data_IF_786641331005
#
_entry.id   IF_786641331005
#
_cell.length_a   1.000
_cell.length_b   1.000
_cell.length_c   1.000
_cell.angle_alpha   90.00
_cell.angle_beta   90.00
_cell.angle_gamma   90.00
#
_symmetry.space_group_name_H-M   'P 1'
#
loop_
_entity.id
_entity.type
_entity.pdbx_description
1 polymer ?
#
# COMPACT_ATOMS: atom_id res chain seq x y z
N UNK A 1 -0.45 -8.35 -20.82
CA UNK A 1 -0.63 -7.25 -20.06
C UNK A 1 -1.78 -6.65 -20.32
N UNK A 2 -2.59 -6.40 -19.19
CA UNK A 2 -3.84 -5.07 -19.60
C UNK A 2 -3.87 -4.05 -19.27
N UNK A 3 -3.85 -2.83 -20.42
CA UNK A 3 -3.67 -1.98 -20.65
C UNK A 3 -4.68 -1.03 -19.50
N UNK A 4 -5.80 -1.62 -19.28
CA UNK A 4 -6.69 -1.25 -18.46
C UNK A 4 -6.43 -1.04 -16.86
N UNK A 5 -5.50 -1.42 -16.96
CA UNK A 5 -4.58 -1.61 -15.08
C UNK A 5 -3.68 -0.39 -15.06
N UNK A 6 -3.80 0.25 -15.50
CA UNK A 6 -2.53 1.50 -16.17
C UNK A 6 -3.35 2.45 -16.60
N UNK A 7 -2.57 3.80 -15.83
CA UNK A 7 -3.14 5.29 -16.22
C UNK A 7 -1.94 6.24 -16.84
N UNK A 8 -2.02 7.64 -17.16
CA UNK A 8 -0.86 8.08 -17.64
C UNK A 8 -0.58 9.13 -16.87
N UNK A 9 0.76 8.89 -15.88
CA UNK A 9 0.96 10.11 -14.86
C UNK A 9 1.19 11.60 -15.53
N UNK A 10 1.44 12.44 -14.73
CA UNK A 10 1.54 13.97 -15.15
C UNK A 10 2.94 13.94 -15.98
N UNK A 11 3.87 12.68 -16.21
CA UNK A 11 4.71 13.16 -17.23
C UNK A 11 4.76 12.56 -18.27
N UNK A 12 3.57 11.63 -18.45
CA UNK A 12 3.19 11.25 -19.72
C UNK A 12 3.53 9.46 -19.71
N UNK A 13 4.41 8.97 -18.18
CA UNK A 13 4.23 7.76 -18.09
C UNK A 13 3.37 6.71 -17.71
N UNK A 14 3.21 5.47 -18.21
CA UNK A 14 2.20 4.88 -17.54
C UNK A 14 2.80 4.25 -16.42
N UNK A 15 1.54 4.99 -15.32
CA UNK A 15 1.70 3.97 -13.76
C UNK A 15 0.48 3.29 -13.38
N UNK A 16 0.48 2.21 -12.53
CA UNK A 16 -0.16 1.45 -12.17
C UNK A 16 -1.51 2.31 -11.63
N UNK A 17 -2.83 2.37 -11.68
CA UNK A 17 -3.92 2.77 -11.34
C UNK A 17 -3.79 2.27 -9.69
N UNK A 18 -4.36 3.16 -8.89
CA UNK A 18 -4.31 3.08 -7.72
C UNK A 18 -4.42 1.90 -6.68
N UNK A 19 -5.91 1.29 -7.22
CA UNK A 19 -6.17 0.02 -6.95
C UNK A 19 -5.40 -0.89 -7.29
N UNK A 20 -4.91 -1.00 -8.25
CA UNK A 20 -3.91 -1.98 -8.85
C UNK A 20 -2.78 -2.28 -8.04
N UNK A 21 -2.13 -0.81 -7.80
CA UNK A 21 -1.02 -0.47 -7.35
C UNK A 21 -0.63 -1.13 -5.82
N UNK A 22 -2.13 -0.63 -5.24
CA UNK A 22 -2.70 -1.02 -3.41
C UNK A 22 -2.86 -2.80 -3.82
N UNK A 23 -3.55 -3.17 -4.22
CA UNK A 23 -3.84 -4.52 -4.25
C UNK A 23 -2.64 -5.42 -4.47
N UNK A 24 -1.79 -4.89 -5.49
CA UNK A 24 -0.49 -5.87 -5.37
C UNK A 24 0.52 -5.35 -4.26
N UNK A 25 0.51 -4.38 -3.30
CA UNK A 25 1.09 -4.24 -2.08
C UNK A 25 0.88 -4.99 -1.13
N UNK A 26 -0.83 -5.17 -0.64
CA UNK A 26 -1.66 -6.24 -0.18
C UNK A 26 -1.02 -7.97 -0.44
N UNK A 27 -0.98 -8.33 -1.33
CA UNK A 27 -0.78 -9.41 -2.64
C UNK A 27 0.62 -9.96 -2.42
N UNK A 28 1.50 -9.02 -2.47
CA UNK A 28 2.69 -9.67 -2.10
C UNK A 28 3.57 -9.07 -0.28
N UNK A 29 2.18 -8.96 0.61
CA UNK A 29 2.51 -8.77 1.93
C UNK A 29 3.77 -7.42 1.90
N UNK A 30 3.27 -6.40 1.06
CA UNK A 30 4.37 -5.52 1.22
C UNK A 30 4.07 -4.24 2.15
N UNK A 31 4.23 -4.68 3.53
CA UNK A 31 3.39 -4.24 4.54
C UNK A 31 3.94 -2.31 4.58
N UNK A 32 5.15 -2.30 4.29
CA UNK A 32 5.88 -0.92 4.59
C UNK A 32 5.63 0.37 3.49
N UNK A 33 5.60 -0.39 2.19
CA UNK A 33 5.42 0.51 1.16
C UNK A 33 3.59 0.51 1.13
N UNK A 34 2.67 -0.48 1.67
CA UNK A 34 1.10 0.18 2.07
C UNK A 34 0.98 1.16 3.33
N UNK A 35 1.50 1.19 4.08
CA UNK A 35 1.90 2.04 4.72
C UNK A 35 1.90 2.91 4.56
N UNK A 36 3.26 3.53 4.05
CA UNK A 36 3.76 4.84 3.30
C UNK A 36 2.51 5.25 2.81
N UNK A 37 1.74 4.15 1.60
CA UNK A 37 0.13 4.54 1.12
C UNK A 37 -0.45 4.82 1.43
N UNK A 38 -0.93 4.11 3.04
CA UNK A 38 -1.90 4.71 3.77
C UNK A 38 -1.75 6.48 4.01
N UNK A 39 -0.62 6.06 4.44
CA UNK A 39 0.11 7.62 5.32
C UNK A 39 0.24 8.98 4.10
N UNK A 40 0.67 8.78 2.87
CA UNK A 40 0.25 9.82 2.08
C UNK A 40 -1.15 9.61 1.24
N UNK A 41 -1.58 9.12 1.40
CA UNK A 41 -3.35 9.42 0.72
C UNK A 41 -4.51 9.25 2.02
N UNK A 42 -4.20 9.12 3.28
CA UNK A 42 -4.99 8.90 4.43
C UNK A 42 -6.86 8.02 4.20
N UNK A 43 -6.73 6.71 3.17
CA UNK A 43 -7.60 6.15 2.60
C UNK A 43 -8.15 5.29 3.40
N UNK A 44 -9.57 5.27 3.40
CA UNK A 44 -10.66 4.71 3.67
C UNK A 44 -11.50 3.68 3.02
N UNK A 45 -11.00 4.19 1.43
CA UNK A 45 -11.75 3.53 0.27
C UNK A 45 -11.36 2.39 -0.16
N UNK A 46 -10.21 1.06 0.54
CA UNK A 46 -9.78 0.19 0.52
C UNK A 46 -10.83 -0.60 0.62
N UNK A 47 -12.00 -0.74 0.95
CA UNK A 47 -13.18 -1.50 1.24
C UNK A 47 -13.90 -1.74 0.49
N UNK A 48 -13.94 -0.71 -0.52
CA UNK A 48 -15.07 -1.00 -1.65
C UNK A 48 -13.88 -1.33 -3.06
N UNK A 49 -12.97 -1.11 -3.17
CA UNK A 49 -12.15 -1.46 -4.81
C UNK A 49 -11.26 -2.59 -4.63
N UNK A 50 -10.53 -2.56 -3.50
CA UNK A 50 -9.79 -3.92 -3.02
C UNK A 50 -10.23 -5.45 -2.76
N UNK A 51 -9.75 -6.13 -3.16
CA UNK A 51 -10.54 -7.87 -3.30
C UNK A 51 -9.54 -7.92 -2.64
N UNK A 52 -10.34 -8.11 -1.07
CA UNK A 52 -9.95 -8.19 0.57
C UNK A 52 -10.46 -9.63 0.89
N UNK A 53 -11.26 -10.58 0.21
CA UNK A 53 -11.87 -11.68 0.50
C UNK A 53 -10.77 -12.81 0.30
N UNK A 54 -9.40 -12.51 -0.14
CA UNK A 54 -8.58 -13.42 -0.13
C UNK A 54 -7.67 -13.52 1.00
N UNK A 55 -6.33 -14.48 0.47
CA UNK A 55 -5.05 -14.13 0.75
C UNK A 55 -4.24 -13.97 0.26
N UNK A 56 -3.10 -13.42 1.09
CA UNK A 56 -1.59 -13.18 -0.14
C UNK A 56 -1.26 -13.86 -0.76
N UNK A 57 -0.38 -13.80 -1.86
CA UNK A 57 0.33 -14.68 -2.90
C UNK A 57 0.93 -15.01 -2.64
N UNK A 58 0.98 -16.91 -1.86
CA UNK A 58 1.79 -17.36 -1.30
C UNK A 58 2.79 -18.04 -2.64
N UNK A 59 2.50 -18.08 -3.96
CA UNK A 59 3.04 -18.60 -5.06
C UNK A 59 4.43 -17.27 -4.96
N UNK A 60 4.12 -15.79 -5.37
CA UNK A 60 4.57 -15.06 -5.22
C UNK A 60 5.92 -14.94 -4.07
N UNK A 61 5.58 -15.20 -3.27
CA UNK A 61 5.99 -15.13 -1.67
C UNK A 61 7.44 -16.09 -1.82
N UNK A 62 7.11 -17.34 -2.24
CA UNK A 62 7.55 -18.67 -2.32
C UNK A 62 9.08 -18.55 -3.41
N UNK A 63 8.27 -17.75 -5.06
CA UNK A 63 9.50 -17.27 -5.77
C UNK A 63 10.54 -16.05 -5.08
N UNK A 64 10.33 -15.39 -4.53
CA UNK A 64 10.75 -13.87 -4.07
C UNK A 64 12.01 -14.96 -2.84
N UNK A 65 11.83 -15.89 -2.57
CA UNK A 65 12.50 -16.25 -1.35
C UNK A 65 13.77 -17.12 -1.94
N UNK A 66 13.21 -17.67 -3.03
CA UNK A 66 13.42 -18.93 -3.97
C UNK A 66 15.01 -18.20 -4.73
N UNK A 67 14.56 -16.94 -4.99
CA UNK A 67 15.35 -16.14 -5.88
C UNK A 67 16.56 -14.89 -4.93
N UNK A 68 16.03 -14.60 -3.46
CA UNK A 68 17.08 -14.55 -2.76
C UNK A 68 18.17 -15.41 -1.93
N UNK A 69 17.73 -16.55 -2.10
CA UNK A 69 18.36 -17.97 -1.78
C UNK A 69 19.69 -18.19 -2.96
N UNK A 70 19.58 -17.95 -3.94
CA UNK A 70 20.28 -18.12 -5.28
C UNK A 70 21.18 -17.12 -5.44
N UNK A 71 20.65 -15.58 -4.74
CA UNK A 71 21.99 -14.61 -4.68
C UNK A 71 22.70 -14.77 -3.11
N UNK A 72 22.35 -15.92 -2.20
CA UNK A 72 23.26 -16.18 -0.93
C UNK A 72 22.23 -15.39 -0.02
N UNK A 73 21.36 -14.88 -0.05
CA UNK A 73 20.66 -13.72 1.11
C UNK A 73 19.33 -14.77 1.34
N UNK A 74 18.69 -14.41 2.70
CA UNK A 74 17.69 -15.25 3.07
C UNK A 74 16.58 -13.85 3.41
N UNK A 75 15.44 -13.97 3.43
CA UNK A 75 14.73 -12.83 4.29
C UNK A 75 14.31 -13.65 6.03
N UNK A 76 14.89 -12.54 6.61
CA UNK A 76 14.83 -12.15 8.09
C UNK A 76 13.47 -12.32 8.13
N UNK A 77 12.99 -13.03 8.81
CA UNK A 77 10.97 -13.13 9.53
C UNK A 77 10.46 -13.24 8.33
N UNK A 78 10.58 -14.35 7.15
CA UNK A 78 10.34 -14.84 6.34
C UNK A 78 9.37 -15.84 7.01
N UNK A 79 7.80 -15.52 6.26
CA UNK A 79 6.79 -16.74 6.36
C UNK A 79 6.10 -16.69 4.85
N UNK A 80 5.61 -18.40 4.63
CA UNK A 80 5.20 -18.26 3.62
C UNK A 80 3.44 -18.63 3.80
N UNK A 81 3.25 -18.34 5.30
CA UNK A 81 2.26 -18.22 5.76
C UNK A 81 0.98 -17.60 4.37
N UNK A 82 -0.25 -17.73 4.21
CA UNK A 82 -1.25 -16.72 3.98
C UNK A 82 -2.14 -16.40 4.73
N UNK A 83 -1.63 -14.91 4.82
CA UNK A 83 -2.26 -14.25 5.45
C UNK A 83 -3.29 -13.63 4.59
N UNK A 84 -4.27 -13.78 5.58
CA UNK A 84 -6.04 -12.60 5.06
C UNK A 84 -5.52 -10.97 4.49
N UNK A 85 -5.87 -11.12 3.51
CA UNK A 85 -5.89 -9.65 3.20
C UNK A 85 -6.15 -8.56 3.71
N UNK A 86 -8.15 -8.33 4.09
CA UNK A 86 -8.82 -8.27 4.91
C UNK A 86 -8.09 -7.42 6.07
N UNK A 87 -7.39 -8.49 6.82
CA UNK A 87 -6.52 -8.30 8.07
C UNK A 87 -5.22 -7.26 8.25
N UNK A 88 -4.90 -7.87 6.99
CA UNK A 88 -3.69 -6.47 6.65
C UNK A 88 -3.72 -5.11 6.43
N UNK A 89 -5.39 -5.03 5.87
CA UNK A 89 -5.57 -3.40 5.26
C UNK A 89 -5.89 -3.12 6.65
N UNK A 90 -6.94 -3.73 7.42
CA UNK A 90 -7.75 -2.71 8.33
C UNK A 90 -6.41 -3.12 9.42
N UNK A 91 -5.46 -4.09 9.68
CA UNK A 91 -4.54 -3.34 10.53
C UNK A 91 -3.72 -2.11 9.81
N UNK A 92 -3.42 -2.34 9.09
CA UNK A 92 -2.75 -0.90 8.21
C UNK A 92 -3.68 0.31 8.24
N UNK A 93 -4.69 0.52 7.86
CA UNK A 93 -5.67 1.50 7.89
C UNK A 93 -6.32 2.05 9.76
N UNK A 94 -5.62 1.00 10.79
CA UNK A 94 -6.46 1.72 11.47
C UNK A 94 -6.28 2.40 12.32
N UNK A 95 -6.97 3.68 12.97
CA UNK A 95 -6.56 4.91 13.80
C UNK A 95 -4.74 4.35 14.88
N UNK A 96 -5.27 3.26 15.55
CA UNK A 96 -3.35 2.91 16.19
C UNK A 96 -2.59 2.97 15.41
N UNK A 97 -2.67 2.15 13.83
CA UNK A 97 -1.24 2.16 13.04
C UNK A 97 -0.94 3.51 12.70
N UNK A 98 -2.12 4.67 11.73
CA UNK A 98 -1.83 5.62 11.62
C UNK A 98 -1.26 6.62 12.68
N UNK A 99 -1.47 6.66 14.06
CA UNK A 99 -0.84 7.27 14.82
C UNK A 99 0.37 6.53 15.45
N UNK A 100 0.61 5.58 15.71
CA UNK A 100 1.88 5.20 15.47
C UNK A 100 3.08 5.16 14.50
N UNK A 101 2.55 5.57 13.26
CA UNK A 101 3.26 5.51 12.17
C UNK A 101 3.96 7.23 11.77
N UNK A 102 3.21 8.18 12.93
CA UNK A 102 3.83 9.32 13.21
C UNK A 102 5.12 9.63 13.86
N UNK A 103 5.59 7.96 14.72
CA UNK A 103 6.59 7.92 15.68
C UNK A 103 6.39 8.76 16.67
N UNK A 104 7.28 9.32 17.48
CA UNK A 104 7.64 10.44 18.13
C UNK A 104 7.61 11.49 18.22
N UNK A 105 7.61 12.31 16.64
CA UNK A 105 7.19 13.52 16.04
C UNK A 105 5.68 13.74 15.51
N UNK A 106 4.64 13.17 16.74
CA UNK A 106 3.70 13.39 16.72
C UNK A 106 3.11 15.13 16.79
N UNK A 107 1.90 14.68 15.71
CA UNK A 107 2.05 16.69 15.49
C UNK A 107 -0.18 16.83 15.07
N UNK A 108 -0.16 17.37 15.84
CA UNK A 108 -1.74 17.31 16.10
C UNK A 108 -2.44 17.79 14.83
N UNK A 109 -1.59 18.57 14.06
CA UNK A 109 -2.25 18.93 12.69
C UNK A 109 -1.88 18.14 11.91
N UNK A 110 -1.47 16.66 12.02
CA UNK A 110 -1.69 15.82 11.20
C UNK A 110 -2.10 14.90 11.57
N UNK A 111 -3.14 13.95 10.53
CA UNK A 111 -4.06 12.53 10.44
C UNK A 111 -3.11 11.33 10.69
N UNK A 112 -2.34 11.21 9.33
CA UNK A 112 -1.53 10.59 9.64
C UNK A 112 0.29 10.73 9.66
N UNK A 113 1.02 10.17 9.25
CA UNK A 113 2.60 10.66 9.02
C UNK A 113 2.67 11.90 8.12
N UNK A 114 2.40 11.80 7.15
CA UNK A 114 2.05 12.66 5.35
C UNK A 114 0.82 13.18 5.65
N UNK A 115 -0.25 13.39 5.82
CA UNK A 115 -1.01 13.76 5.61
C UNK A 115 -1.91 15.14 6.71
N UNK A 116 -1.79 15.68 6.11
CA UNK A 116 -2.27 17.41 7.05
C UNK A 116 -3.94 16.90 7.12
N UNK A 117 -4.64 17.52 8.56
CA UNK A 117 -6.11 17.94 8.84
C UNK A 117 -6.30 19.03 8.03
N UNK A 118 -7.34 19.19 7.23
CA UNK A 118 -8.04 19.29 6.00
C UNK A 118 -7.44 19.76 4.92
N UNK A 119 -6.41 18.95 4.60
CA UNK A 119 -5.36 18.73 3.31
C UNK A 119 -6.78 17.68 2.33
N UNK A 120 -6.54 18.98 1.00
CA UNK A 120 -7.48 18.42 -0.21
C UNK A 120 -6.81 17.23 -0.29
N UNK A 121 -7.54 16.11 -1.38
CA UNK A 121 -7.02 15.17 -2.08
C UNK A 121 -5.90 15.87 -3.07
N UNK A 122 -4.54 15.66 -2.77
CA UNK A 122 -3.79 16.24 -4.12
C UNK A 122 -3.60 15.47 -5.36
N UNK A 123 -4.15 14.41 -5.70
CA UNK A 123 -4.61 13.89 -7.20
C UNK A 123 -5.88 14.31 -7.49
N UNK A 124 -6.66 15.20 -6.97
CA UNK A 124 -7.43 15.95 -7.21
C UNK A 124 -7.20 17.52 -7.32
N UNK A 125 -6.74 18.04 -8.20
CA UNK A 125 -5.73 19.16 -8.87
C UNK A 125 -7.57 20.47 -8.74
N UNK A 126 -6.66 21.87 -8.74
CA UNK A 126 -7.93 22.81 -8.73
C UNK A 126 -7.52 23.06 -10.56
N UNK A 127 -8.95 23.49 -10.92
CA UNK A 127 -8.78 23.54 -12.62
C UNK A 127 -7.77 24.21 -13.63
N UNK A 128 -8.05 23.20 -14.60
CA UNK A 128 -6.62 23.58 -15.65
C UNK A 128 -6.50 25.15 -15.80
N UNK A 129 -4.89 24.95 -16.30
CA UNK A 129 -5.10 25.69 -18.01
C UNK A 129 -4.26 24.61 -18.29
#
# INVERSE_FOLDING_TARGET
MDPARFELGQTGIPVPKLDVFAQSLLDTNNGVDLEDLVNGLNMEWGEEYLELDGSTDVAWANWKAEALEREGKSLHGWDSTPEKRRKIWQSTVSAYRKKRGQGWKYNAAHVTRFWRRGQRDPRRRKGGF
#
